data_IF_538216046856
#
_entry.id   IF_538216046856
#
_cell.length_a   1.000
_cell.length_b   1.000
_cell.length_c   1.000
_cell.angle_alpha   90.00
_cell.angle_beta   90.00
_cell.angle_gamma   90.00
#
_symmetry.space_group_name_H-M   'P 1'
#
loop_
_entity.id
_entity.type
_entity.pdbx_description
1 polymer ?
#
# COMPACT_ATOMS: atom_id res chain seq x y z
N UNK A 1 17.19 81.50 -29.24
CA UNK A 1 17.60 80.14 -29.62
C UNK A 1 17.10 79.36 -28.80
N UNK A 2 15.78 79.84 -27.86
CA UNK A 2 15.27 78.37 -26.76
C UNK A 2 13.96 77.45 -27.36
N UNK A 3 13.51 78.00 -28.36
CA UNK A 3 12.04 77.36 -28.67
C UNK A 3 12.43 76.41 -29.74
N UNK A 4 13.79 75.93 -30.36
CA UNK A 4 14.10 74.61 -31.10
C UNK A 4 14.54 73.86 -30.32
N UNK A 5 14.90 73.72 -29.37
CA UNK A 5 15.62 72.76 -28.15
C UNK A 5 14.56 71.70 -27.70
N UNK A 6 13.45 72.38 -27.19
CA UNK A 6 12.36 71.48 -26.66
C UNK A 6 11.40 70.73 -27.99
N UNK A 7 11.22 71.25 -28.97
CA UNK A 7 10.28 70.41 -30.03
C UNK A 7 11.18 69.22 -30.56
N UNK A 8 12.82 69.46 -30.80
CA UNK A 8 13.88 67.89 -30.43
C UNK A 8 13.77 66.96 -29.45
N UNK A 9 13.63 67.27 -28.70
CA UNK A 9 13.71 66.51 -27.39
C UNK A 9 12.61 66.03 -26.97
N UNK A 10 11.37 66.24 -27.53
CA UNK A 10 9.97 66.27 -27.52
C UNK A 10 9.72 64.95 -28.73
N UNK A 11 10.93 65.33 -29.71
CA UNK A 11 10.15 63.87 -30.60
C UNK A 11 11.04 62.92 -30.79
N UNK A 12 12.50 62.99 -30.23
CA UNK A 12 13.13 62.32 -29.54
C UNK A 12 12.61 61.10 -28.62
N UNK A 13 11.74 61.95 -27.51
CA UNK A 13 11.23 60.67 -26.65
C UNK A 13 10.37 60.18 -27.17
N UNK A 14 9.26 60.27 -28.13
CA UNK A 14 8.19 59.29 -28.90
C UNK A 14 8.93 58.16 -29.82
N UNK A 15 9.79 58.63 -30.47
CA UNK A 15 10.58 57.90 -31.18
C UNK A 15 11.40 56.65 -30.30
N UNK A 16 11.67 56.63 -29.04
CA UNK A 16 12.00 55.63 -28.40
C UNK A 16 10.93 54.73 -27.63
N UNK A 17 9.43 55.14 -28.09
CA UNK A 17 8.28 54.75 -27.44
C UNK A 17 7.95 53.52 -28.32
N UNK A 18 8.09 53.37 -29.94
CA UNK A 18 7.50 52.45 -30.74
C UNK A 18 8.34 51.24 -31.02
N UNK A 19 9.33 51.08 -30.24
CA UNK A 19 10.00 50.21 -30.03
C UNK A 19 10.23 48.91 -29.27
N UNK A 20 8.63 48.93 -28.68
CA UNK A 20 8.28 47.66 -27.65
C UNK A 20 7.07 47.18 -28.74
N UNK A 21 7.63 46.73 -29.70
CA UNK A 21 6.59 46.19 -30.49
C UNK A 21 5.68 45.01 -29.50
N UNK A 22 3.94 44.92 -29.78
CA UNK A 22 3.38 43.58 -29.33
C UNK A 22 4.25 42.47 -29.90
N UNK A 23 4.80 41.81 -28.63
CA UNK A 23 4.90 40.55 -29.09
C UNK A 23 3.62 39.75 -28.18
N UNK A 24 2.21 39.96 -29.04
CA UNK A 24 1.45 38.89 -28.89
C UNK A 24 1.95 37.58 -29.19
N UNK A 25 2.92 36.49 -28.04
CA UNK A 25 3.50 35.45 -28.30
C UNK A 25 2.01 34.81 -28.79
N UNK A 26 2.17 34.23 -29.79
CA UNK A 26 1.37 33.64 -30.35
C UNK A 26 1.23 32.30 -29.42
N UNK A 27 0.37 32.06 -28.39
CA UNK A 27 0.06 30.61 -27.84
C UNK A 27 0.29 29.13 -28.68
N UNK A 28 0.03 29.41 -29.90
CA UNK A 28 -0.58 28.40 -30.85
C UNK A 28 1.31 27.95 -32.01
N UNK A 29 2.06 27.95 -31.43
CA UNK A 29 3.07 26.56 -31.25
C UNK A 29 2.31 25.53 -30.94
N UNK A 30 2.42 24.71 -31.64
CA UNK A 30 1.83 23.43 -31.49
C UNK A 30 2.98 22.87 -31.71
N UNK A 31 3.36 21.98 -30.52
CA UNK A 31 4.76 21.42 -30.39
C UNK A 31 3.86 20.20 -30.79
N UNK A 32 4.67 19.69 -31.98
CA UNK A 32 4.08 17.88 -32.51
C UNK A 32 4.80 17.38 -31.80
N UNK A 33 6.38 17.53 -31.46
CA UNK A 33 7.23 16.34 -30.93
C UNK A 33 6.63 16.29 -29.44
N UNK A 34 5.77 16.88 -29.03
CA UNK A 34 5.17 17.08 -27.60
C UNK A 34 4.15 15.78 -27.62
N UNK A 35 3.23 16.02 -28.85
CA UNK A 35 1.55 15.08 -28.91
C UNK A 35 2.36 13.67 -29.57
N UNK A 36 3.39 13.78 -30.03
CA UNK A 36 3.91 12.67 -30.44
C UNK A 36 4.83 12.05 -29.50
N UNK A 37 5.66 12.23 -28.58
CA UNK A 37 6.09 11.86 -27.75
C UNK A 37 5.02 11.38 -26.21
N UNK A 38 4.13 12.13 -26.49
CA UNK A 38 2.94 11.98 -25.35
C UNK A 38 2.26 10.47 -25.63
N UNK A 39 1.24 10.80 -26.94
CA UNK A 39 1.38 9.75 -27.52
C UNK A 39 1.91 8.44 -27.83
N UNK A 40 3.25 8.09 -28.30
CA UNK A 40 4.23 7.07 -27.78
C UNK A 40 4.35 6.45 -26.71
N UNK A 41 4.94 7.77 -25.74
CA UNK A 41 4.92 7.42 -24.43
C UNK A 41 3.37 6.41 -23.94
N UNK A 42 2.68 6.65 -24.12
CA UNK A 42 0.99 6.40 -23.85
C UNK A 42 0.44 4.96 -24.43
N UNK A 43 1.50 4.86 -25.63
CA UNK A 43 0.88 3.35 -26.42
C UNK A 43 1.94 2.53 -25.63
N UNK A 44 3.23 2.80 -25.36
CA UNK A 44 4.25 1.96 -25.02
C UNK A 44 3.92 1.48 -23.68
N UNK A 45 3.85 2.57 -22.71
CA UNK A 45 3.18 2.24 -21.25
C UNK A 45 1.64 1.06 -20.97
N UNK A 46 0.69 1.54 -22.33
CA UNK A 46 -0.51 0.82 -22.07
C UNK A 46 0.10 -0.97 -22.56
N UNK A 47 0.89 -0.88 -23.88
CA UNK A 47 1.15 -1.84 -24.30
C UNK A 47 2.12 -2.90 -23.22
N UNK A 48 3.01 -1.47 -22.71
CA UNK A 48 3.53 -2.88 -21.57
C UNK A 48 3.09 -3.26 -20.85
N UNK A 49 1.84 -2.46 -20.13
CA UNK A 49 1.18 -2.31 -19.22
C UNK A 49 0.28 -3.93 -19.80
N UNK A 50 -0.32 -4.31 -20.73
CA UNK A 50 -0.77 -5.31 -21.36
C UNK A 50 -0.32 -6.52 -21.51
N UNK A 51 1.28 -6.18 -21.72
CA UNK A 51 2.03 -8.11 -21.98
C UNK A 51 2.49 -8.34 -20.25
N UNK A 52 2.51 -7.37 -19.41
CA UNK A 52 2.64 -8.01 -17.89
C UNK A 52 1.16 -8.71 -17.77
N UNK A 53 -0.08 -7.84 -17.85
CA UNK A 53 -0.75 -9.03 -17.42
C UNK A 53 -2.12 -10.02 -18.22
N UNK A 54 -0.88 -10.29 -19.93
CA UNK A 54 -0.87 -11.37 -20.05
C UNK A 54 0.46 -12.60 -20.31
N UNK A 55 1.24 -12.45 -19.20
CA UNK A 55 2.54 -13.18 -18.71
C UNK A 55 1.97 -13.38 -17.04
N UNK A 56 1.51 -12.75 -16.61
CA UNK A 56 1.62 -13.17 -15.03
C UNK A 56 0.82 -13.62 -14.60
N UNK A 57 1.68 -15.04 -13.81
CA UNK A 57 0.99 -16.15 -13.22
C UNK A 57 0.99 -15.79 -12.05
N UNK A 58 -0.93 -15.65 -11.75
CA UNK A 58 -0.78 -15.19 -10.57
C UNK A 58 -0.55 -16.32 -9.40
N UNK A 59 0.31 -16.25 -8.43
CA UNK A 59 0.90 -17.00 -7.52
C UNK A 59 0.34 -16.86 -6.17
N UNK A 60 -0.58 -17.82 -5.86
CA UNK A 60 -1.43 -17.80 -4.21
C UNK A 60 -1.20 -18.38 -3.36
N UNK A 61 -0.70 -18.01 -2.20
CA UNK A 61 -0.44 -19.44 -0.58
C UNK A 61 -1.70 -19.19 -0.39
N UNK A 62 -1.74 -20.40 0.21
CA UNK A 62 -2.94 -21.25 0.92
C UNK A 62 -2.91 -21.36 2.49
N UNK A 63 -3.03 -20.82 3.54
CA UNK A 63 -2.55 -20.83 4.94
C UNK A 63 -3.97 -21.66 5.72
N UNK A 64 -3.32 -22.64 6.41
CA UNK A 64 -4.34 -23.31 6.99
C UNK A 64 -3.94 -23.83 8.76
N UNK A 65 -4.39 -24.45 9.48
CA UNK A 65 -3.90 -25.00 10.42
C UNK A 65 -4.32 -24.04 11.56
N UNK A 66 -3.42 -23.66 12.67
CA UNK A 66 -3.39 -23.35 13.74
C UNK A 66 -1.65 -22.91 14.09
N UNK A 67 -2.15 -21.61 14.83
CA UNK A 67 -0.29 -20.80 15.34
C UNK A 67 -0.44 -20.57 16.68
N UNK A 68 0.76 -20.66 17.21
CA UNK A 68 0.93 -19.84 18.83
C UNK A 68 1.81 -19.20 18.39
N UNK A 69 0.68 -18.12 19.28
CA UNK A 69 0.78 -16.44 19.95
C UNK A 69 0.40 -15.97 21.29
N UNK A 70 1.70 -15.28 21.56
CA UNK A 70 1.39 -14.64 22.89
C UNK A 70 0.60 -13.28 22.86
N UNK A 71 -0.06 -13.34 23.59
CA UNK A 71 -1.28 -11.97 23.64
C UNK A 71 -0.63 -10.77 24.49
N UNK A 72 -0.07 -10.07 23.70
CA UNK A 72 0.89 -8.65 24.06
C UNK A 72 -0.24 -7.45 24.49
N UNK A 73 -1.28 -7.63 24.56
CA UNK A 73 -2.70 -6.06 24.27
C UNK A 73 -3.70 -6.72 23.97
N UNK A 74 -4.49 -6.19 24.37
CA UNK A 74 -5.93 -6.00 24.45
C UNK A 74 -6.33 -4.98 24.12
N UNK A 75 -6.94 -4.65 23.24
CA UNK A 75 -7.89 -3.44 22.21
C UNK A 75 -9.13 -2.93 22.08
N UNK A 76 -9.34 -2.22 22.51
CA UNK A 76 -10.89 -1.93 22.36
C UNK A 76 -10.96 -1.58 20.51
N UNK A 77 -12.08 -2.77 20.05
CA UNK A 77 -12.25 -2.69 18.31
C UNK A 77 -13.53 -1.45 18.31
N UNK A 78 -12.70 -0.16 18.15
CA UNK A 78 -13.90 0.75 18.39
C UNK A 78 -14.86 0.92 16.92
N UNK A 79 -14.43 -0.16 15.56
CA UNK A 79 -15.59 0.02 14.38
C UNK A 79 -16.07 -1.27 14.60
N UNK A 80 -15.67 -2.57 15.52
CA UNK A 80 -16.54 -3.24 15.39
C UNK A 80 -18.05 -3.28 16.50
N UNK A 81 -18.39 -4.00 16.83
CA UNK A 81 -19.80 -3.89 17.95
C UNK A 81 -19.29 -3.57 18.86
N UNK A 82 -20.12 -2.74 19.48
CA UNK A 82 -19.51 -2.41 21.29
C UNK A 82 -19.37 -3.60 21.69
N UNK A 83 -18.14 -4.37 22.55
CA UNK A 83 -17.36 -4.90 23.42
C UNK A 83 -17.20 -6.07 22.98
N UNK A 84 -16.35 -5.72 21.16
CA UNK A 84 -15.10 -6.36 20.44
C UNK A 84 -13.95 -6.22 20.61
N UNK A 85 -13.33 -6.80 21.09
CA UNK A 85 -11.54 -6.48 21.18
C UNK A 85 -10.69 -6.89 20.05
N UNK A 86 -9.61 -6.40 20.05
CA UNK A 86 -8.46 -6.63 18.97
C UNK A 86 -7.29 -7.26 19.94
N UNK A 87 -6.70 -7.90 19.67
CA UNK A 87 -5.61 -9.16 20.73
C UNK A 87 -4.20 -8.48 19.55
N UNK A 88 -3.47 -7.38 19.97
CA UNK A 88 -2.31 -7.98 19.63
C UNK A 88 -1.45 -8.67 20.30
N UNK A 89 -0.73 -9.59 19.19
CA UNK A 89 0.24 -10.72 19.54
C UNK A 89 1.12 -11.27 18.77
N UNK A 90 2.05 -11.63 19.12
CA UNK A 90 3.47 -11.52 18.63
C UNK A 90 3.98 -13.47 18.30
N UNK A 91 4.90 -13.92 17.63
CA UNK A 91 5.28 -15.28 17.61
C UNK A 91 6.53 -15.20 19.08
N UNK A 92 7.11 -15.74 18.56
CA UNK A 92 8.33 -15.61 19.55
C UNK A 92 9.49 -15.61 19.00
N UNK A 93 10.02 -14.43 19.73
CA UNK A 93 10.78 -13.21 19.24
C UNK A 93 10.57 -12.87 17.23
N UNK A 94 9.26 -12.53 17.28
CA UNK A 94 9.19 -11.76 16.04
C UNK A 94 7.83 -10.53 16.75
N UNK A 95 8.52 -9.45 15.66
CA UNK A 95 7.03 -8.40 15.77
C UNK A 95 5.84 -8.68 16.29
N UNK A 96 5.05 -8.18 16.65
CA UNK A 96 3.71 -8.01 16.89
C UNK A 96 2.52 -7.89 15.61
N UNK A 97 1.75 -8.31 15.45
CA UNK A 97 0.57 -8.14 14.47
C UNK A 97 -0.62 -7.82 15.02
N UNK A 98 -2.10 -7.94 14.39
CA UNK A 98 -2.99 -7.97 15.20
C UNK A 98 -4.12 -9.04 14.52
N UNK A 99 -4.84 -9.52 15.50
CA UNK A 99 -5.88 -10.79 15.37
C UNK A 99 -7.23 -9.80 16.08
N UNK A 100 -7.84 -10.40 15.11
CA UNK A 100 -9.28 -9.90 14.81
C UNK A 100 -10.11 -11.39 14.89
N UNK A 101 -11.10 -10.83 15.78
CA UNK A 101 -11.70 -12.18 15.97
C UNK A 101 -13.53 -11.99 16.12
N UNK A 102 -14.16 -13.02 14.40
CA UNK A 102 -15.57 -12.58 14.14
C UNK A 102 -16.81 -12.39 15.20
N UNK A 103 -15.86 -13.69 16.04
CA UNK A 103 -16.77 -14.68 17.21
C UNK A 103 -16.39 -13.28 18.16
N UNK A 104 -17.42 -14.00 19.37
CA UNK A 104 -16.95 -12.71 20.62
C UNK A 104 -15.77 -13.97 21.15
N UNK A 105 -14.65 -14.54 20.85
CA UNK A 105 -13.90 -15.17 21.88
C UNK A 105 -12.78 -14.42 22.39
N UNK A 106 -12.81 -12.87 22.32
CA UNK A 106 -11.86 -12.21 22.96
C UNK A 106 -12.30 -12.13 24.81
N UNK A 107 -13.55 -12.65 24.90
CA UNK A 107 -13.43 -12.50 26.46
C UNK A 107 -12.83 -12.97 27.69
N UNK A 108 -12.05 -14.30 26.95
CA UNK A 108 -11.45 -14.92 27.80
C UNK A 108 -9.69 -15.24 27.90
N UNK A 109 -9.11 -14.45 26.64
CA UNK A 109 -7.54 -14.09 26.74
C UNK A 109 -7.20 -13.33 27.75
N UNK A 110 -5.72 -13.49 28.08
CA UNK A 110 -5.36 -13.00 28.96
C UNK A 110 -4.00 -12.55 28.41
N UNK A 111 -3.69 -11.40 28.85
CA UNK A 111 -2.21 -10.57 28.24
C UNK A 111 -1.11 -10.99 28.89
N UNK A 112 -0.01 -11.36 28.35
CA UNK A 112 1.34 -12.03 28.55
C UNK A 112 1.00 -13.56 28.15
N UNK A 113 -0.44 -14.08 28.15
CA UNK A 113 -0.58 -15.84 28.33
C UNK A 113 -0.59 -16.48 26.41
N UNK A 114 0.66 -16.97 25.86
CA UNK A 114 0.45 -17.69 24.77
C UNK A 114 -0.32 -19.11 24.66
N UNK A 115 -1.10 -18.85 23.58
CA UNK A 115 -2.35 -19.12 23.22
C UNK A 115 -1.93 -20.08 21.68
N UNK A 116 -2.65 -21.41 21.37
CA UNK A 116 -2.58 -21.96 20.09
C UNK A 116 -4.14 -21.46 19.18
N UNK A 117 -4.03 -21.05 18.46
CA UNK A 117 -5.05 -20.64 17.67
C UNK A 117 -5.30 -21.29 16.52
N UNK A 118 -6.73 -21.69 16.15
CA UNK A 118 -7.07 -22.44 15.09
C UNK A 118 -7.90 -21.19 14.33
N UNK A 119 -7.72 -21.57 12.75
CA UNK A 119 -8.18 -20.66 11.86
C UNK A 119 -8.85 -20.86 10.57
N UNK A 120 -9.66 -20.17 10.11
CA UNK A 120 -10.17 -20.90 8.80
C UNK A 120 -9.01 -20.97 8.04
N UNK A 121 -9.25 -22.13 6.85
CA UNK A 121 -8.18 -21.89 5.94
C UNK A 121 -8.49 -20.49 4.63
N UNK A 122 -7.63 -20.30 4.66
CA UNK A 122 -7.88 -18.97 3.58
C UNK A 122 -6.75 -18.99 2.70
N UNK A 123 -7.09 -18.15 1.73
CA UNK A 123 -6.28 -17.71 -0.06
C UNK A 123 -5.54 -16.75 0.02
N UNK A 124 -4.27 -15.98 -0.49
CA UNK A 124 -3.77 -14.71 -0.63
C UNK A 124 -3.27 -14.86 -1.82
N UNK A 125 -3.11 -13.83 -2.95
CA UNK A 125 -2.49 -13.52 -3.95
C UNK A 125 -1.36 -12.84 -3.52
N UNK A 126 -0.36 -13.70 -4.10
CA UNK A 126 1.44 -13.32 -3.59
C UNK A 126 1.67 -12.28 -5.13
N UNK A 127 2.46 -11.37 -4.56
CA UNK A 127 3.11 -10.64 -5.86
C UNK A 127 4.14 -11.42 -6.01
N UNK A 128 5.05 -10.80 -7.41
CA UNK A 128 5.46 -11.95 -8.22
C UNK A 128 7.00 -11.84 -7.64
N UNK A 129 7.43 -11.66 -6.33
CA UNK A 129 8.56 -11.22 -5.84
C UNK A 129 8.88 -12.31 -4.40
N UNK A 130 7.28 -12.77 -3.78
CA UNK A 130 7.29 -13.30 -2.43
C UNK A 130 7.27 -15.12 -2.47
N UNK A 131 8.23 -15.70 -2.29
CA UNK A 131 8.51 -16.76 -1.76
C UNK A 131 8.61 -17.46 -0.84
N UNK A 132 8.22 -16.47 0.21
CA UNK A 132 7.96 -17.41 1.62
C UNK A 132 6.90 -16.15 2.41
N UNK A 133 5.89 -16.53 2.07
CA UNK A 133 4.51 -15.14 2.44
C UNK A 133 4.25 -15.87 3.94
N UNK A 134 4.39 -14.91 4.75
CA UNK A 134 4.27 -14.89 6.23
C UNK A 134 2.67 -14.37 6.88
N UNK A 135 2.08 -15.26 7.68
CA UNK A 135 0.80 -14.92 7.94
C UNK A 135 0.04 -13.73 8.66
N UNK A 136 1.30 -12.88 9.49
CA UNK A 136 0.98 -11.58 9.91
C UNK A 136 0.74 -10.67 8.86
N UNK A 137 1.29 -10.84 7.73
CA UNK A 137 1.38 -9.85 6.71
C UNK A 137 0.14 -9.82 6.27
N UNK A 138 -0.85 -11.05 6.26
CA UNK A 138 -2.10 -11.29 6.23
C UNK A 138 -3.45 -11.14 7.36
N UNK A 139 -3.09 -10.20 8.09
CA UNK A 139 -3.94 -10.15 9.37
C UNK A 139 -5.52 -10.34 9.41
N UNK A 140 -5.72 -9.41 8.02
CA UNK A 140 -7.02 -9.41 8.08
C UNK A 140 -7.82 -10.45 7.40
N UNK A 141 -6.90 -11.28 6.44
CA UNK A 141 -7.73 -12.73 5.69
C UNK A 141 -7.50 -13.64 7.22
N UNK A 142 -7.29 -13.96 8.68
CA UNK A 142 -6.92 -14.71 9.32
C UNK A 142 -8.47 -14.37 10.03
N UNK A 143 -9.59 -15.94 10.09
CA UNK A 143 -11.00 -15.84 10.93
C UNK A 143 -10.33 -16.88 11.77
N UNK A 144 -10.24 -16.77 12.93
CA UNK A 144 -9.62 -17.44 14.46
C UNK A 144 -11.20 -18.19 14.68
N UNK A 145 -11.10 -19.71 15.02
CA UNK A 145 -12.43 -20.60 14.78
C UNK A 145 -12.26 -20.20 16.32
N UNK A 146 -11.10 -21.22 16.56
CA UNK A 146 -10.96 -21.80 18.13
C UNK A 146 -9.64 -20.77 18.65
N UNK A 147 -9.36 -21.40 20.22
CA UNK A 147 -7.79 -21.25 20.64
C UNK A 147 -7.65 -22.24 21.77
N UNK A 148 -7.21 -22.40 22.29
CA UNK A 148 -6.77 -22.86 23.53
C UNK A 148 -4.95 -22.12 24.28
N UNK A 149 -5.10 -22.16 25.54
CA UNK A 149 -3.54 -21.98 26.37
C UNK A 149 -2.67 -22.84 25.32
N UNK A 150 -1.57 -22.47 25.59
CA UNK A 150 -0.38 -23.34 24.27
C UNK A 150 0.31 -24.35 25.67
N UNK A 151 0.69 -25.72 25.26
CA UNK A 151 1.57 -26.52 26.12
C UNK A 151 3.10 -25.87 26.18
N UNK A 152 3.54 -26.26 27.05
CA UNK A 152 5.05 -26.14 27.48
C UNK A 152 6.08 -26.84 26.43
N UNK A 153 5.50 -27.56 25.45
CA UNK A 153 6.57 -28.16 24.38
C UNK A 153 6.11 -27.14 22.87
N UNK A 154 5.29 -26.42 22.87
CA UNK A 154 4.69 -25.59 22.01
C UNK A 154 5.27 -24.23 21.85
N UNK A 155 5.99 -23.70 22.99
CA UNK A 155 6.52 -22.29 23.14
C UNK A 155 7.56 -22.45 22.85
N UNK A 156 8.44 -21.22 22.53
CA UNK A 156 9.64 -20.91 21.88
C UNK A 156 9.92 -20.74 20.86
N UNK A 157 11.25 -21.48 19.67
CA UNK A 157 11.35 -21.36 18.17
C UNK A 157 10.76 -22.46 17.43
N UNK A 158 10.32 -23.83 18.48
CA UNK A 158 9.82 -24.62 17.57
C UNK A 158 8.10 -24.61 18.13
N UNK A 159 7.83 -23.43 18.35
CA UNK A 159 6.39 -23.06 18.40
C UNK A 159 5.78 -23.61 16.89
N UNK A 160 4.10 -23.61 17.14
CA UNK A 160 3.51 -23.54 16.42
C UNK A 160 3.26 -22.71 15.24
N UNK A 161 3.34 -23.41 13.97
CA UNK A 161 3.42 -22.83 12.53
C UNK A 161 2.16 -22.66 12.00
N UNK A 162 1.54 -21.78 11.18
CA UNK A 162 0.64 -22.37 10.12
C UNK A 162 0.75 -23.22 9.02
N UNK A 163 0.30 -24.05 8.43
CA UNK A 163 0.61 -25.12 7.29
C UNK A 163 0.76 -23.78 5.77
N UNK A 164 1.61 -23.71 4.65
CA UNK A 164 1.56 -22.60 4.17
C UNK A 164 1.76 -23.45 2.31
N UNK A 165 1.15 -23.35 1.75
CA UNK A 165 1.22 -24.10 0.37
C UNK A 165 1.00 -22.81 -0.87
N UNK A 166 2.29 -23.13 -1.62
CA UNK A 166 2.38 -22.38 -2.36
C UNK A 166 1.34 -22.78 -3.78
N UNK A 167 0.17 -21.76 -3.96
CA UNK A 167 -0.93 -22.65 -5.21
C UNK A 167 -0.78 -21.80 -6.33
N UNK A 168 -0.46 -22.40 -7.64
CA UNK A 168 -1.10 -21.79 -8.86
C UNK A 168 -1.94 -21.85 -9.77
N UNK A 169 -3.08 -21.00 -10.04
CA UNK A 169 -4.42 -20.94 -10.80
C UNK A 169 -4.09 -20.56 -12.42
#
# INVERSE_FOLDING_TARGET
>A
MKKMATIVLGLMLVLTLVGCGNNAQSSDAHNAEYEEGYATGYEVGYNDGKQQIAESKKHFAQFSGSFMATVEQLLPDYYALPGKTIAVVHFFQDRPFLLHFQKDLTGELIEGTSYVFEFETFEVELPDDEENPDISDYMYSINVTSYRVAEDDELGLEGKMPTVEIVSK
#
